data_IF_782073405849
#
_entry.id   IF_782073405849
#
_cell.length_a   1.000
_cell.length_b   1.000
_cell.length_c   1.000
_cell.angle_alpha   90.00
_cell.angle_beta   90.00
_cell.angle_gamma   90.00
#
_symmetry.space_group_name_H-M   'P 1'
#
loop_
_entity.id
_entity.type
_entity.pdbx_description
1 polymer ?
#
# COMPACT_ATOMS: atom_id res chain seq x y z
N UNK A 1 -5.24 -52.40 -15.40
CA UNK A 1 -4.59 -51.77 -14.54
C UNK A 1 -3.34 -51.09 -15.05
N UNK A 2 -4.36 -49.50 -15.25
CA UNK A 2 -3.55 -48.45 -15.52
C UNK A 2 -4.89 -47.60 -15.49
N UNK A 3 -4.12 -46.76 -14.08
CA UNK A 3 -5.37 -45.60 -13.70
C UNK A 3 -4.98 -44.64 -12.85
N UNK A 4 -4.23 -45.63 -11.40
CA UNK A 4 -3.54 -44.44 -10.58
C UNK A 4 -2.69 -43.60 -10.37
N UNK A 5 -1.47 -44.26 -11.36
CA UNK A 5 -0.42 -43.73 -11.47
C UNK A 5 -0.82 -41.96 -12.58
N UNK A 6 -1.72 -42.25 -13.63
CA UNK A 6 -2.33 -40.90 -14.21
C UNK A 6 -2.85 -40.57 -13.63
N UNK A 7 -3.59 -40.67 -12.89
CA UNK A 7 -4.64 -39.68 -11.93
C UNK A 7 -3.56 -38.96 -10.97
N UNK A 8 -2.74 -39.78 -10.21
CA UNK A 8 -1.49 -38.82 -9.55
C UNK A 8 -1.09 -37.99 -10.46
N UNK A 9 -0.41 -38.09 -11.49
CA UNK A 9 0.30 -36.98 -11.82
C UNK A 9 -0.56 -35.92 -12.10
N UNK A 10 -2.15 -36.39 -12.89
CA UNK A 10 -2.40 -34.98 -13.23
C UNK A 10 -3.10 -34.24 -11.90
N UNK A 11 -3.04 -34.99 -10.75
CA UNK A 11 -3.68 -33.97 -9.71
C UNK A 11 -2.43 -33.26 -9.05
N UNK A 12 -1.19 -33.77 -9.03
CA UNK A 12 -0.08 -32.84 -9.14
C UNK A 12 0.38 -31.98 -9.33
N UNK A 13 0.32 -32.05 -10.86
CA UNK A 13 -0.41 -30.87 -12.42
C UNK A 13 -0.90 -29.67 -12.01
N UNK A 14 -1.71 -29.86 -11.76
CA UNK A 14 -3.21 -29.27 -10.71
C UNK A 14 -3.37 -28.20 -10.26
N UNK A 15 -2.42 -28.68 -9.00
CA UNK A 15 -1.98 -28.39 -7.88
C UNK A 15 -1.06 -27.44 -8.29
N UNK A 16 0.31 -27.67 -8.57
CA UNK A 16 1.04 -26.94 -9.71
C UNK A 16 0.83 -25.61 -9.73
N UNK A 17 -0.10 -26.01 -10.69
CA UNK A 17 -0.92 -24.71 -11.47
C UNK A 17 -1.46 -23.94 -10.70
N UNK A 18 -1.90 -24.31 -10.00
CA UNK A 18 -3.33 -23.79 -8.81
C UNK A 18 -2.28 -22.57 -8.44
N UNK A 19 -1.40 -22.97 -7.32
CA UNK A 19 -0.41 -22.45 -6.47
C UNK A 19 0.46 -21.45 -7.49
N UNK A 20 0.74 -21.54 -8.68
CA UNK A 20 1.79 -20.79 -9.43
C UNK A 20 0.69 -19.34 -9.89
N UNK A 21 -0.85 -19.78 -10.18
CA UNK A 21 -1.78 -18.80 -10.41
C UNK A 21 -2.12 -18.15 -9.23
N UNK A 22 -2.73 -18.32 -8.00
CA UNK A 22 -2.56 -17.70 -6.92
C UNK A 22 -1.42 -16.93 -6.12
N UNK A 23 -0.10 -17.25 -6.55
CA UNK A 23 0.70 -16.92 -6.13
C UNK A 23 1.00 -15.47 -6.96
N UNK A 24 0.66 -15.60 -8.04
CA UNK A 24 1.14 -14.03 -9.40
C UNK A 24 -0.16 -13.17 -9.06
N UNK A 25 -1.42 -14.05 -8.39
CA UNK A 25 -2.29 -12.57 -8.61
C UNK A 25 -1.90 -11.79 -7.24
N UNK A 26 -1.79 -12.81 -5.73
CA UNK A 26 -1.48 -12.40 -4.48
C UNK A 26 0.13 -11.56 -4.79
N UNK A 27 0.53 -11.36 -5.41
CA UNK A 27 2.08 -11.03 -5.98
C UNK A 27 3.02 -11.77 -4.58
N UNK A 28 2.96 -13.09 -4.65
CA UNK A 28 3.91 -13.91 -3.52
C UNK A 28 4.53 -14.82 -4.00
N UNK A 29 5.95 -15.20 -3.56
CA UNK A 29 6.73 -16.43 -4.28
C UNK A 29 6.10 -17.42 -4.55
N UNK A 30 6.43 -18.27 -5.93
CA UNK A 30 5.80 -19.53 -6.39
C UNK A 30 6.50 -20.74 -6.09
N UNK A 31 7.34 -20.70 -4.86
CA UNK A 31 7.18 -21.67 -3.87
C UNK A 31 6.72 -22.22 -2.81
N UNK A 32 6.37 -23.34 -3.12
CA UNK A 32 5.86 -23.53 -1.49
C UNK A 32 6.06 -22.86 -0.33
N UNK A 33 5.56 -22.28 0.27
CA UNK A 33 5.87 -21.57 1.91
C UNK A 33 5.01 -21.92 2.88
N UNK A 34 5.21 -22.48 4.23
CA UNK A 34 4.60 -22.51 5.20
C UNK A 34 3.64 -21.24 5.49
N UNK A 35 2.36 -22.05 6.39
CA UNK A 35 1.73 -21.72 6.50
C UNK A 35 2.18 -20.31 7.57
N UNK A 36 3.15 -20.20 8.77
CA UNK A 36 4.04 -19.21 9.19
C UNK A 36 4.59 -18.09 8.35
N UNK A 37 4.94 -18.22 7.48
CA UNK A 37 5.97 -17.67 6.61
C UNK A 37 5.17 -16.86 5.69
N UNK A 38 3.86 -17.76 5.20
CA UNK A 38 3.09 -16.65 3.91
C UNK A 38 2.52 -15.77 5.14
N UNK A 39 2.33 -15.87 6.80
CA UNK A 39 1.59 -15.06 7.11
C UNK A 39 2.67 -13.79 7.22
N UNK A 40 3.55 -13.90 7.96
CA UNK A 40 4.44 -13.30 7.79
C UNK A 40 4.79 -12.34 6.11
N UNK A 41 4.77 -12.70 5.21
CA UNK A 41 5.38 -12.33 4.56
C UNK A 41 4.00 -11.23 3.72
N UNK A 42 3.26 -11.76 4.20
CA UNK A 42 1.37 -10.88 3.65
C UNK A 42 1.48 -9.63 4.43
N UNK A 43 2.24 -10.04 6.29
CA UNK A 43 1.79 -8.77 7.17
C UNK A 43 2.80 -8.03 6.81
N UNK A 44 4.66 -8.20 6.24
CA UNK A 44 5.19 -7.57 5.74
C UNK A 44 5.02 -6.50 4.79
N UNK A 45 4.51 -7.08 3.52
CA UNK A 45 4.14 -6.14 2.38
C UNK A 45 3.00 -5.16 2.90
N UNK A 46 1.72 -5.95 3.88
CA UNK A 46 0.91 -4.76 3.70
C UNK A 46 1.54 -3.69 5.32
N UNK A 47 2.44 -3.65 5.75
CA UNK A 47 3.02 -2.91 6.83
C UNK A 47 3.85 -2.03 5.58
N UNK A 48 4.56 -2.25 4.56
CA UNK A 48 5.16 -1.69 3.67
C UNK A 48 4.23 -0.78 2.65
N UNK A 49 3.42 -1.10 2.49
CA UNK A 49 2.25 -0.45 1.60
C UNK A 49 1.52 0.68 2.40
N UNK A 50 1.49 0.12 3.77
CA UNK A 50 0.85 0.98 5.02
C UNK A 50 1.73 2.52 5.11
N UNK A 51 3.20 2.00 5.00
CA UNK A 51 3.85 3.02 5.12
C UNK A 51 4.54 4.04 4.19
N UNK A 52 4.37 3.47 2.84
CA UNK A 52 4.68 4.63 1.84
C UNK A 52 3.31 5.25 1.88
N UNK A 53 2.07 4.75 1.69
CA UNK A 53 0.83 5.69 1.55
C UNK A 53 1.09 6.49 3.21
N UNK A 54 1.37 6.42 4.28
CA UNK A 54 1.62 7.25 5.21
C UNK A 54 2.25 8.22 5.13
N UNK A 55 3.72 7.99 4.34
CA UNK A 55 5.18 8.26 4.27
C UNK A 55 4.45 9.61 2.66
N UNK A 56 3.57 9.37 1.86
CA UNK A 56 3.49 10.18 1.18
C UNK A 56 2.48 11.09 1.31
N UNK A 57 1.09 10.95 2.06
CA UNK A 57 0.53 11.84 3.12
C UNK A 57 1.12 12.84 3.60
N UNK A 58 1.62 12.54 4.92
CA UNK A 58 2.99 13.38 5.70
C UNK A 58 3.79 13.80 4.98
N UNK A 59 4.73 13.74 3.92
CA UNK A 59 5.25 14.76 3.04
C UNK A 59 4.21 15.68 2.39
N UNK A 60 2.81 15.61 1.75
CA UNK A 60 1.85 16.39 0.93
C UNK A 60 1.42 17.29 2.45
N UNK A 61 1.30 16.83 3.26
CA UNK A 61 1.40 17.87 4.83
C UNK A 61 2.14 18.57 5.14
N UNK A 62 3.80 18.08 5.31
CA UNK A 62 4.46 19.11 4.94
C UNK A 62 4.67 20.30 4.21
N UNK A 63 4.64 19.86 2.92
CA UNK A 63 4.64 20.53 2.30
C UNK A 63 3.48 22.08 2.14
N UNK A 64 2.37 21.36 2.27
CA UNK A 64 0.84 22.59 2.23
C UNK A 64 1.93 23.32 3.42
N UNK A 65 1.80 22.85 4.79
CA UNK A 65 2.03 23.54 6.08
C UNK A 65 3.35 24.70 5.60
N UNK A 66 4.23 23.99 5.00
CA UNK A 66 5.20 25.05 4.74
C UNK A 66 4.90 26.58 3.95
N UNK A 67 4.24 25.53 2.62
CA UNK A 67 3.40 27.00 1.80
C UNK A 67 2.43 27.72 2.94
N UNK A 68 2.11 27.27 3.55
CA UNK A 68 1.06 28.66 4.65
C UNK A 68 2.09 29.08 5.11
N UNK A 69 2.81 28.39 6.08
CA UNK A 69 3.70 29.09 7.08
C UNK A 69 5.00 30.61 7.15
N UNK A 70 5.37 29.59 5.69
CA UNK A 70 6.24 30.39 4.72
C UNK A 70 6.48 31.09 3.97
N UNK A 71 5.21 30.96 3.06
CA UNK A 71 4.68 31.66 1.86
C UNK A 71 3.76 32.64 1.80
N UNK A 72 2.84 32.17 3.12
CA UNK A 72 1.70 32.82 3.56
C UNK A 72 0.29 31.99 2.60
N UNK A 73 0.77 31.29 1.45
CA UNK A 73 -0.56 31.22 0.81
C UNK A 73 -1.73 31.42 0.90
N UNK A 74 -2.51 31.13 -0.04
CA UNK A 74 -4.14 30.96 0.52
C UNK A 74 -4.58 29.91 0.11
N UNK A 75 -5.59 28.87 0.66
CA UNK A 75 -6.00 27.46 0.64
C UNK A 75 -6.01 27.37 -0.90
N UNK A 76 -6.40 27.95 -1.60
CA UNK A 76 -6.41 27.51 -3.01
C UNK A 76 -5.14 27.40 -3.99
N UNK A 77 -4.31 28.57 -3.69
CA UNK A 77 -2.75 29.02 -4.33
C UNK A 77 -1.87 27.57 -3.54
N UNK A 78 -2.10 26.97 -2.26
CA UNK A 78 -1.27 26.18 -1.60
C UNK A 78 -1.81 24.52 -2.06
N UNK A 79 -3.42 24.66 -2.54
CA UNK A 79 -3.58 23.33 -3.22
C UNK A 79 -3.38 23.12 -4.64
N UNK A 80 -3.82 24.03 -5.37
CA UNK A 80 -3.11 24.03 -7.00
C UNK A 80 -1.42 23.94 -6.98
N UNK A 81 -0.61 24.31 -6.22
CA UNK A 81 0.74 23.90 -5.84
C UNK A 81 0.98 22.82 -5.70
N UNK A 82 0.53 22.37 -4.77
CA UNK A 82 0.70 21.21 -4.32
C UNK A 82 -0.26 19.79 -4.70
N UNK A 83 -0.65 19.86 -5.38
CA UNK A 83 -1.72 19.52 -6.24
C UNK A 83 -2.79 18.74 -5.56
N UNK A 84 -3.06 18.64 -4.22
CA UNK A 84 -4.38 18.28 -3.64
C UNK A 84 -5.59 19.31 -3.19
N UNK A 85 -6.58 18.26 -2.84
CA UNK A 85 -7.61 19.14 -3.09
C UNK A 85 -8.01 20.24 -1.63
N UNK A 86 -8.51 21.36 -1.39
CA UNK A 86 -8.86 22.28 -1.25
C UNK A 86 -9.10 21.82 0.57
N UNK A 87 -10.02 21.39 0.57
CA UNK A 87 -10.49 20.38 1.71
C UNK A 87 -9.21 19.87 2.59
N UNK A 88 -8.08 19.33 2.55
CA UNK A 88 -7.04 19.22 2.96
C UNK A 88 -6.46 19.93 3.45
N UNK A 89 -5.91 21.25 2.49
CA UNK A 89 -5.57 22.30 3.14
C UNK A 89 -6.14 23.27 3.83
N UNK A 90 -7.51 22.85 4.35
CA UNK A 90 -7.70 23.56 5.22
C UNK A 90 -8.01 22.68 6.23
N UNK A 91 -7.64 21.70 6.38
CA UNK A 91 -7.50 20.49 7.87
C UNK A 91 -6.10 20.62 7.89
N UNK A 92 -4.87 20.94 7.28
CA UNK A 92 -3.67 21.79 7.84
C UNK A 92 -3.54 22.62 8.30
N UNK A 93 -4.29 23.84 7.68
CA UNK A 93 -4.45 25.25 8.39
C UNK A 93 -5.26 24.85 9.88
N UNK A 94 -5.98 24.21 9.98
CA UNK A 94 -6.84 23.96 11.23
C UNK A 94 -6.01 23.40 12.31
N UNK A 95 -5.38 22.65 11.83
CA UNK A 95 -4.22 21.36 12.72
C UNK A 95 -3.18 22.33 13.20
N UNK A 96 -2.93 23.40 11.96
CA UNK A 96 -1.85 24.36 12.59
C UNK A 96 -1.91 25.37 13.42
N UNK A 97 -3.16 25.59 13.27
CA UNK A 97 -4.07 26.66 14.31
C UNK A 97 -3.70 26.46 15.62
N UNK A 98 -4.12 24.91 15.74
CA UNK A 98 -4.71 23.95 17.11
C UNK A 98 -2.86 24.32 17.93
N UNK A 99 -2.24 23.71 16.98
CA UNK A 99 -0.96 23.57 17.94
C UNK A 99 -0.02 25.11 18.20
N UNK A 100 -0.54 26.13 17.36
CA UNK A 100 0.14 27.15 17.71
C UNK A 100 -0.69 27.90 19.68
N UNK A 101 -1.96 26.89 19.92
CA UNK A 101 -2.16 27.64 20.88
C UNK A 101 -2.39 27.03 22.03
#
# INVERSE_FOLDING_TARGET
MADERSKSLLSSSNFSKFESETAQLEGRSTETMGTTEYLLDKAERKGIEKGIEKGAEAKSYKVVANLIQQLGLDDAGAAGVAEVPIDFVQKVRTDLAKEKK
#
